data_IF_108576458848
#
_entry.id   IF_108576458848
#
_cell.length_a   1.000
_cell.length_b   1.000
_cell.length_c   1.000
_cell.angle_alpha   90.00
_cell.angle_beta   90.00
_cell.angle_gamma   90.00
#
_symmetry.space_group_name_H-M   'P 1'
#
loop_
_entity.id
_entity.type
_entity.pdbx_description
1 polymer ?
#
# COMPACT_ATOMS: atom_id res chain seq x y z
N UNK A 1 6.25 -1.43 -9.83
CA UNK A 1 6.27 -1.35 -11.11
C UNK A 1 5.60 -2.21 -11.73
N UNK A 2 5.03 -1.79 -12.78
CA UNK A 2 4.21 -2.40 -14.32
C UNK A 2 4.93 -2.25 -15.56
N UNK A 3 5.39 -3.44 -16.14
CA UNK A 3 6.10 -3.55 -17.18
C UNK A 3 5.06 -4.37 -18.36
N UNK A 4 3.79 -4.69 -18.30
CA UNK A 4 3.02 -5.22 -18.84
C UNK A 4 1.71 -4.88 -17.85
N UNK A 5 0.43 -5.03 -18.57
CA UNK A 5 -0.74 -5.01 -17.90
C UNK A 5 -0.85 -6.15 -16.95
N UNK A 6 -0.33 -7.29 -17.36
CA UNK A 6 -0.06 -8.71 -16.56
C UNK A 6 0.38 -8.99 -15.69
N UNK A 7 1.56 -8.16 -15.23
CA UNK A 7 2.55 -8.65 -14.56
C UNK A 7 2.16 -7.33 -13.71
N UNK A 8 2.84 -7.21 -12.09
CA UNK A 8 2.42 -6.02 -11.12
C UNK A 8 3.47 -6.59 -10.42
N UNK A 9 4.59 -5.90 -9.74
CA UNK A 9 5.50 -6.80 -8.56
C UNK A 9 4.86 -4.88 -7.42
N UNK A 10 4.71 -5.56 -6.48
CA UNK A 10 4.36 -4.08 -5.12
C UNK A 10 5.53 -3.29 -5.45
N UNK A 11 5.52 -2.12 -4.77
CA UNK A 11 6.35 -1.50 -5.07
C UNK A 11 6.88 -1.71 -3.88
N UNK A 12 8.52 -1.41 -3.71
CA UNK A 12 9.26 -1.90 -2.61
C UNK A 12 9.54 -0.48 -1.56
N UNK A 13 8.87 0.03 -0.98
CA UNK A 13 8.54 1.78 -0.56
C UNK A 13 9.53 1.54 0.88
N UNK A 14 10.62 2.37 0.92
CA UNK A 14 11.23 2.61 2.04
C UNK A 14 10.42 2.94 3.66
N UNK A 15 10.84 2.08 4.36
CA UNK A 15 9.78 1.93 5.84
C UNK A 15 9.65 2.68 6.51
N UNK A 16 10.29 3.95 6.11
CA UNK A 16 10.79 5.70 6.88
C UNK A 16 9.65 6.20 6.67
N UNK A 17 9.45 5.83 4.67
CA UNK A 17 8.06 6.10 4.19
C UNK A 17 6.88 5.59 4.64
N UNK A 18 6.89 4.68 4.64
CA UNK A 18 5.08 3.97 5.13
C UNK A 18 4.76 4.33 6.72
N UNK A 19 5.55 4.35 7.27
CA UNK A 19 5.71 4.96 8.85
C UNK A 19 5.29 6.48 8.67
N UNK A 20 5.71 7.61 7.77
CA UNK A 20 5.59 8.83 8.08
C UNK A 20 4.03 8.66 7.60
N UNK A 21 3.44 8.17 6.37
CA UNK A 21 2.50 8.04 5.36
C UNK A 21 1.16 7.40 6.64
N UNK A 22 1.41 6.36 7.32
CA UNK A 22 0.75 5.67 8.80
C UNK A 22 0.55 6.78 9.75
N UNK A 23 1.41 7.61 10.25
CA UNK A 23 1.16 8.68 11.30
C UNK A 23 0.61 9.53 11.05
N UNK A 24 0.76 10.15 9.59
CA UNK A 24 -0.16 11.18 9.03
C UNK A 24 -1.71 10.85 8.94
N UNK A 25 -1.59 10.28 7.96
CA UNK A 25 -3.26 9.63 8.08
C UNK A 25 -3.92 9.41 9.23
N UNK A 26 -3.20 8.30 10.13
CA UNK A 26 -4.27 8.15 11.57
C UNK A 26 -4.03 9.46 12.22
N UNK A 27 -3.16 10.60 12.22
CA UNK A 27 -3.19 11.74 13.16
C UNK A 27 -4.10 12.77 12.20
N UNK A 28 -4.23 12.88 10.92
CA UNK A 28 -5.33 13.94 10.54
C UNK A 28 -6.54 13.50 10.77
N UNK A 29 -7.12 12.19 10.73
CA UNK A 29 -8.35 11.12 10.73
C UNK A 29 -9.12 11.13 11.86
N UNK A 30 -7.74 11.05 13.00
CA UNK A 30 -7.51 10.58 14.62
C UNK A 30 -8.88 9.29 14.95
N UNK A 31 -9.98 9.50 15.83
CA UNK A 31 -10.86 7.96 15.97
C UNK A 31 -11.34 7.41 14.87
N UNK A 32 -11.39 8.02 13.61
CA UNK A 32 -12.46 7.47 12.50
C UNK A 32 -11.34 5.97 11.66
N UNK A 33 -9.84 6.30 12.30
CA UNK A 33 -9.10 4.86 11.41
C UNK A 33 -8.01 4.69 12.55
N UNK A 34 -7.97 3.16 12.46
CA UNK A 34 -6.85 3.06 13.96
C UNK A 34 -5.83 2.10 12.67
N UNK A 35 -5.90 2.09 11.66
CA UNK A 35 -5.33 0.66 10.86
C UNK A 35 -4.99 1.56 9.16
N UNK A 36 -3.66 1.47 9.27
CA UNK A 36 -3.17 1.70 7.62
C UNK A 36 -2.10 0.20 7.47
N UNK A 37 -2.79 -0.41 6.05
CA UNK A 37 -1.95 -1.41 5.51
C UNK A 37 -1.58 -0.97 4.40
N UNK A 38 -0.23 -1.91 4.12
CA UNK A 38 0.49 -1.74 2.35
C UNK A 38 0.34 -3.23 2.14
N UNK A 39 -0.17 -3.17 0.87
CA UNK A 39 -0.36 -4.69 0.05
C UNK A 39 0.47 -4.87 -0.56
N UNK A 40 1.10 -6.03 -0.42
CA UNK A 40 2.27 -6.98 -0.59
C UNK A 40 2.28 -7.96 -1.23
N UNK A 41 1.05 -7.75 -2.36
CA UNK A 41 1.19 -9.20 -3.03
C UNK A 41 1.38 -8.49 -4.58
N UNK A 42 1.74 -9.18 -5.22
CA UNK A 42 2.40 -9.40 -6.52
C UNK A 42 0.85 -9.71 -7.73
N UNK A 43 0.69 -9.22 -8.59
CA UNK A 43 -0.27 -9.75 -9.68
C UNK A 43 0.92 -10.45 -10.58
N UNK A 44 0.60 -12.10 -10.60
CA UNK A 44 0.36 -12.63 -10.18
C UNK A 44 0.34 -13.02 -8.98
N UNK A 45 -0.20 -13.69 -7.71
CA UNK A 45 -1.89 -14.02 -7.86
C UNK A 45 -2.84 -12.92 -7.39
N UNK A 46 -2.18 -11.53 -7.68
CA UNK A 46 -3.18 -10.63 -6.60
C UNK A 46 -3.49 -10.15 -7.88
N UNK A 47 -4.46 -9.01 -8.01
CA UNK A 47 -4.79 -8.12 -8.94
C UNK A 47 -4.23 -6.54 -8.06
N UNK A 48 -4.43 -5.76 -9.06
CA UNK A 48 -4.01 -4.30 -8.82
C UNK A 48 -5.16 -3.47 -7.94
N UNK A 49 -6.32 -3.62 -8.36
CA UNK A 49 -7.46 -3.18 -7.36
C UNK A 49 -7.87 -4.58 -6.37
N UNK A 50 -8.37 -4.11 -4.91
CA UNK A 50 -8.87 -5.33 -4.41
C UNK A 50 -10.75 -5.73 -4.29
N UNK A 51 -11.60 -5.17 -5.83
CA UNK A 51 -12.25 -5.78 -6.31
C UNK A 51 -12.48 -5.84 -7.68
#
# INVERSE_FOLDING_TARGET
QSVDAMTCKYSDIPHTVLDTISTKITNALGDKINRIVYDVTNKPPGTVEWE
#
